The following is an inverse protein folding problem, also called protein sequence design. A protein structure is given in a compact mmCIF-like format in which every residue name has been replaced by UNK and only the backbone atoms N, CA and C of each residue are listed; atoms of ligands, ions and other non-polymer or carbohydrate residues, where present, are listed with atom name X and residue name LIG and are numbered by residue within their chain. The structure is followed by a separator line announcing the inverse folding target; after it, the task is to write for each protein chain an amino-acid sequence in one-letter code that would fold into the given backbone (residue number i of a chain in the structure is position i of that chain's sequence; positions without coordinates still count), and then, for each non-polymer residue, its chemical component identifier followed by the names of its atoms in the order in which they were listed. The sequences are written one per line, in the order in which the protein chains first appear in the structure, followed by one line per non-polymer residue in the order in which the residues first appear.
data_IF_504353682667
#
_entry.id   IF_504353682667
#
_cell.length_a   1.000
_cell.length_b   1.000
_cell.length_c   1.000
_cell.angle_alpha   90.00
_cell.angle_beta   90.00
_cell.angle_gamma   90.00
#
_symmetry.space_group_name_H-M   'P 1'
#
loop_
_entity.id
_entity.type
_entity.pdbx_description
1 polymer ?
#
# COMPACT_ATOMS: atom_id res chain seq x y z
N UNK A 1 5.16 -32.46 -36.26
CA UNK A 1 5.33 -31.02 -36.78
C UNK A 1 4.12 -30.33 -36.51
N UNK A 2 3.47 -30.10 -35.34
CA UNK A 2 2.31 -29.18 -34.92
C UNK A 2 2.65 -27.87 -34.21
N UNK A 3 2.04 -26.94 -35.13
CA UNK A 3 2.39 -25.85 -34.85
C UNK A 3 1.60 -25.16 -33.51
N UNK A 4 2.40 -24.53 -32.19
CA UNK A 4 1.48 -24.11 -31.09
C UNK A 4 1.19 -22.56 -31.55
N UNK A 5 0.07 -22.18 -31.96
CA UNK A 5 -0.09 -20.99 -32.11
C UNK A 5 -0.65 -20.53 -30.56
N UNK A 6 0.12 -18.84 -29.96
CA UNK A 6 0.48 -18.45 -28.53
C UNK A 6 -0.39 -17.05 -29.76
N UNK A 7 -1.97 -17.20 -29.46
CA UNK A 7 -3.08 -16.17 -28.96
C UNK A 7 -2.87 -15.33 -27.60
N UNK A 8 -1.89 -14.56 -28.33
CA UNK A 8 -2.03 -13.21 -27.31
C UNK A 8 -3.63 -12.71 -27.88
N UNK A 9 -4.09 -12.75 -26.49
CA UNK A 9 -5.55 -11.82 -26.76
C UNK A 9 -4.92 -10.34 -26.04
N UNK A 10 -4.73 -9.63 -27.16
CA UNK A 10 -4.27 -8.11 -26.85
C UNK A 10 -6.11 -7.51 -27.05
N UNK A 11 -6.64 -7.26 -25.80
CA UNK A 11 -8.37 -6.57 -26.41
C UNK A 11 -7.32 -5.12 -26.33
N UNK A 12 -7.49 -4.85 -27.81
CA UNK A 12 -7.83 -3.06 -28.23
C UNK A 12 -9.23 -3.00 -28.53
N UNK A 13 -9.33 -1.93 -27.26
CA UNK A 13 -10.34 -1.20 -27.50
C UNK A 13 -10.32 -0.19 -28.51
N UNK A 14 -10.66 -0.52 -30.05
CA UNK A 14 -10.88 0.30 -31.07
C UNK A 14 -12.09 1.66 -30.98
N UNK A 15 -11.62 2.77 -30.06
CA UNK A 15 -12.38 3.93 -29.88
C UNK A 15 -12.47 4.27 -31.31
N UNK A 16 -13.41 4.32 -32.50
CA UNK A 16 -13.77 4.71 -33.48
C UNK A 16 -14.10 6.33 -33.12
N UNK A 17 -12.54 6.95 -33.36
CA UNK A 17 -12.69 8.89 -33.92
C UNK A 17 -14.16 9.11 -34.56
N UNK A 18 -15.40 9.56 -34.09
CA UNK A 18 -16.36 10.33 -35.23
C UNK A 18 -15.64 11.49 -34.64
N UNK A 19 -15.62 12.53 -36.05
CA UNK A 19 -15.24 13.85 -35.66
C UNK A 19 -16.83 14.13 -35.92
N UNK A 20 -16.73 14.97 -35.02
CA UNK A 20 -18.04 16.31 -34.36
C UNK A 20 -17.25 17.32 -35.17
N UNK A 21 -17.59 18.20 -36.16
CA UNK A 21 -17.09 19.59 -36.33
C UNK A 21 -17.94 20.27 -35.11
N UNK A 22 -17.09 20.90 -34.47
CA UNK A 22 -17.64 21.99 -33.41
C UNK A 22 -17.48 22.89 -33.44
N UNK A 23 -18.27 24.17 -33.71
CA UNK A 23 -18.27 25.18 -34.11
C UNK A 23 -17.47 25.97 -32.82
N UNK A 24 -16.43 26.72 -33.38
CA UNK A 24 -15.55 27.79 -32.20
C UNK A 24 -16.52 28.74 -31.59
N UNK A 25 -16.95 28.92 -30.27
CA UNK A 25 -17.35 29.93 -29.44
C UNK A 25 -16.63 31.03 -29.14
N UNK A 26 -17.05 32.39 -29.46
CA UNK A 26 -16.22 33.63 -29.55
C UNK A 26 -14.99 33.60 -28.01
N UNK A 27 -14.25 34.07 -28.59
CA UNK A 27 -12.98 34.18 -27.82
C UNK A 27 -13.31 35.20 -26.72
N UNK A 28 -13.35 34.33 -25.25
CA UNK A 28 -13.57 35.14 -24.01
C UNK A 28 -12.20 35.78 -23.94
N UNK A 29 -12.13 37.05 -23.72
CA UNK A 29 -11.41 38.58 -23.26
C UNK A 29 -10.24 37.42 -22.22
N UNK A 30 -8.94 37.06 -22.71
CA UNK A 30 -8.07 36.91 -21.54
C UNK A 30 -8.09 37.87 -20.74
N UNK A 31 -8.10 37.97 -19.54
CA UNK A 31 -8.14 38.87 -18.38
C UNK A 31 -6.65 38.45 -17.96
N UNK A 32 -6.19 40.16 -17.76
CA UNK A 32 -4.58 40.05 -17.78
C UNK A 32 -4.65 39.18 -16.36
N UNK A 33 -3.31 39.20 -15.90
CA UNK A 33 -2.63 38.28 -14.89
C UNK A 33 -2.91 39.33 -13.33
N UNK A 34 -3.32 39.53 -12.84
CA UNK A 34 -3.37 39.98 -11.66
C UNK A 34 -2.14 40.39 -11.23
N UNK A 35 -1.95 41.00 -10.62
CA UNK A 35 -0.99 41.94 -9.91
C UNK A 35 -0.55 41.08 -8.98
N UNK A 36 0.55 41.12 -8.13
CA UNK A 36 0.83 40.30 -6.96
C UNK A 36 0.72 40.92 -5.81
N UNK A 37 0.53 42.34 -6.19
CA UNK A 37 -0.74 43.29 -4.83
C UNK A 37 -2.34 42.74 -5.19
N UNK A 38 -2.78 42.83 -6.12
CA UNK A 38 -3.92 42.37 -6.49
C UNK A 38 -4.32 41.29 -5.75
N UNK A 39 -3.34 39.78 -5.65
CA UNK A 39 -3.52 38.64 -5.11
C UNK A 39 -3.35 38.32 -3.84
N UNK A 40 -2.19 39.51 -3.06
CA UNK A 40 -2.20 39.71 -1.64
C UNK A 40 -3.48 40.02 -1.16
N UNK A 41 -4.20 40.97 -1.32
CA UNK A 41 -5.08 42.16 -1.40
C UNK A 41 -6.80 40.46 -1.34
N UNK A 42 -7.16 40.16 -2.25
CA UNK A 42 -7.26 38.56 -2.22
C UNK A 42 -7.41 37.92 -1.41
N UNK A 43 -6.50 37.37 -1.15
CA UNK A 43 -5.69 36.83 -0.02
C UNK A 43 -6.38 37.12 1.35
N UNK A 44 -6.35 38.66 1.89
CA UNK A 44 -6.36 39.55 3.28
C UNK A 44 -7.68 39.25 3.18
N UNK A 45 -8.53 39.79 2.38
CA UNK A 45 -10.19 39.56 1.59
C UNK A 45 -10.59 38.24 2.55
N UNK A 46 -10.04 36.96 1.56
CA UNK A 46 -10.37 36.11 2.14
C UNK A 46 -10.60 35.38 3.42
N UNK A 47 -9.10 35.66 4.33
CA UNK A 47 -8.94 35.58 5.92
C UNK A 47 -9.33 36.22 6.89
N UNK A 48 -10.02 37.57 6.23
CA UNK A 48 -11.19 38.44 6.86
C UNK A 48 -12.87 37.53 7.45
N UNK A 49 -12.65 36.98 5.57
CA UNK A 49 -14.33 36.42 5.38
C UNK A 49 -14.32 35.04 6.67
N UNK A 50 -12.83 34.18 6.43
CA UNK A 50 -12.86 33.02 7.06
C UNK A 50 -12.75 32.85 8.75
N UNK A 51 -12.13 34.35 9.26
CA UNK A 51 -12.21 34.62 10.61
C UNK A 51 -13.74 35.42 11.24
N UNK A 52 -14.19 35.61 10.56
CA UNK A 52 -15.79 35.79 10.73
C UNK A 52 -16.54 34.81 10.71
N UNK A 53 -16.35 34.16 9.84
CA UNK A 53 -17.21 32.72 10.03
C UNK A 53 -16.75 31.67 10.96
N UNK A 54 -15.53 31.60 11.44
CA UNK A 54 -15.30 31.42 12.71
C UNK A 54 -15.51 31.83 14.03
N UNK A 55 -15.64 33.37 14.03
CA UNK A 55 -16.70 33.67 15.18
C UNK A 55 -17.69 33.21 15.22
N UNK A 56 -18.42 33.65 14.53
CA UNK A 56 -19.72 32.99 14.13
C UNK A 56 -20.18 31.70 14.29
N UNK A 57 -19.57 30.44 14.21
CA UNK A 57 -19.59 29.29 14.49
C UNK A 57 -19.06 28.69 16.04
N UNK A 58 -18.50 29.56 16.58
CA UNK A 58 -18.04 30.04 17.80
C UNK A 58 -18.94 30.35 18.86
N UNK A 59 -19.70 30.94 18.35
CA UNK A 59 -20.75 31.52 19.01
C UNK A 59 -21.98 30.20 18.93
N UNK A 60 -22.42 29.90 17.74
CA UNK A 60 -22.75 28.89 17.66
C UNK A 60 -22.94 27.74 19.16
N UNK A 61 -21.30 27.67 18.71
CA UNK A 61 -20.68 26.05 19.29
C UNK A 61 -21.20 26.49 20.94
N UNK A 62 -20.52 28.10 21.62
CA UNK A 62 -21.20 27.88 22.44
C UNK A 62 -23.23 28.18 23.37
N UNK A 63 -23.43 28.71 22.62
CA UNK A 63 -25.22 28.45 22.38
C UNK A 63 -25.72 27.36 22.75
N UNK A 64 -25.02 26.13 22.02
CA UNK A 64 -25.33 24.80 22.48
C UNK A 64 -24.91 23.90 23.21
N UNK A 65 -23.67 25.09 23.93
CA UNK A 65 -23.21 24.24 24.63
C UNK A 65 -23.83 24.40 26.36
N UNK A 66 -24.35 26.25 25.99
CA UNK A 66 -25.07 26.34 27.58
C UNK A 66 -26.14 26.09 27.22
N UNK A 67 -27.27 25.88 25.89
CA UNK A 67 -28.28 25.14 26.13
C UNK A 67 -28.53 23.94 27.25
N UNK A 68 -27.31 23.03 26.70
CA UNK A 68 -26.72 21.60 27.29
C UNK A 68 -27.00 21.33 29.08
N UNK A 69 -26.61 22.79 29.40
CA UNK A 69 -26.12 22.24 30.72
C UNK A 69 -27.81 22.18 31.85
N UNK A 70 -27.72 21.21 32.56
CA UNK A 70 -28.60 20.62 33.33
C UNK A 70 -28.62 22.04 34.32
N UNK A 71 -29.47 21.99 34.76
CA UNK A 71 -30.15 22.71 35.84
C UNK A 71 -30.13 21.79 37.15
N UNK A 72 -29.38 22.31 38.22
CA UNK A 72 -28.45 21.38 39.54
C UNK A 72 -29.76 21.40 40.74
N UNK A 73 -31.00 21.11 40.60
CA UNK A 73 -31.76 20.56 41.86
C UNK A 73 -32.80 19.65 41.41
N UNK A 74 -32.13 18.25 41.45
CA UNK A 74 -33.14 17.06 41.88
C UNK A 74 -32.73 16.44 42.70
N UNK A 75 -32.69 16.10 43.95
CA UNK A 75 -32.75 14.95 44.63
C UNK A 75 -33.29 14.17 44.79
N UNK A 76 -32.44 12.68 44.01
CA UNK A 76 -33.03 11.41 43.89
C UNK A 76 -31.54 11.03 44.63
N UNK A 77 -31.54 9.33 45.65
CA UNK A 77 -30.70 9.24 46.42
C UNK A 77 -29.99 8.09 45.39
N UNK A 78 -28.31 8.02 45.50
CA UNK A 78 -27.48 7.14 44.57
C UNK A 78 -27.35 5.97 45.46
N UNK A 79 -27.53 4.49 45.24
CA UNK A 79 -27.57 3.85 45.83
C UNK A 79 -26.02 3.07 45.59
N UNK A 80 -24.89 3.46 46.31
CA UNK A 80 -24.17 2.79 45.88
C UNK A 80 -23.64 1.18 46.60
N UNK A 81 -23.20 0.38 45.15
CA UNK A 81 -23.43 -1.23 45.43
C UNK A 81 -21.70 -1.33 45.42
N UNK A 82 -21.44 -1.31 46.43
CA UNK A 82 -20.18 -2.05 46.63
C UNK A 82 -20.05 -3.38 46.53
N UNK A 83 -19.50 -4.47 45.52
CA UNK A 83 -19.13 -5.63 45.87
C UNK A 83 -17.64 -5.97 45.75
N UNK A 84 -17.38 -6.48 47.58
CA UNK A 84 -16.20 -7.03 47.96
C UNK A 84 -16.17 -8.43 47.10
N UNK A 85 -14.94 -9.10 47.23
CA UNK A 85 -14.38 -9.91 46.87
C UNK A 85 -14.06 -10.51 47.66
N UNK A 86 -14.65 -12.22 47.91
CA UNK A 86 -14.21 -13.10 48.96
C UNK A 86 -13.77 -14.19 48.20
N UNK A 87 -12.50 -14.75 48.89
CA UNK A 87 -11.82 -15.69 47.78
C UNK A 87 -12.48 -17.55 48.93
N UNK A 88 -13.11 -18.31 47.48
CA UNK A 88 -13.65 -19.37 48.56
C UNK A 88 -12.92 -20.69 47.76
N UNK A 89 -12.31 -21.74 48.24
CA UNK A 89 -11.51 -22.24 47.88
C UNK A 89 -12.28 -23.88 47.74
N UNK A 90 -12.06 -24.79 46.69
CA UNK A 90 -12.45 -26.31 46.76
C UNK A 90 -13.65 -26.79 46.63
N UNK A 91 -13.90 -27.55 45.32
CA UNK A 91 -14.17 -29.31 45.76
C UNK A 91 -14.70 -29.85 44.29
N UNK A 92 -14.24 -31.20 44.05
CA UNK A 92 -14.11 -32.26 43.01
C UNK A 92 -15.78 -32.57 43.05
N UNK A 93 -15.49 -32.79 41.83
CA UNK A 93 -16.95 -33.35 41.65
C UNK A 93 -17.06 -34.24 39.99
N UNK A 94 -16.53 -35.19 39.83
CA UNK A 94 -16.68 -36.14 38.60
C UNK A 94 -18.38 -36.21 37.88
N UNK A 95 -18.42 -35.85 36.81
CA UNK A 95 -19.29 -36.78 35.87
C UNK A 95 -18.87 -36.84 34.25
N UNK A 96 -18.93 -37.87 34.28
CA UNK A 96 -18.77 -38.89 32.90
C UNK A 96 -19.62 -38.01 31.77
N UNK A 97 -19.15 -38.85 30.51
CA UNK A 97 -19.73 -37.95 29.25
C UNK A 97 -20.94 -38.43 28.44
N UNK A 98 -21.62 -37.86 27.73
CA UNK A 98 -22.15 -38.27 26.18
C UNK A 98 -21.97 -37.93 24.96
N UNK A 99 -22.65 -37.89 23.51
CA UNK A 99 -21.11 -38.31 23.03
C UNK A 99 -21.60 -37.25 21.75
N UNK A 100 -20.61 -37.28 21.00
CA UNK A 100 -19.80 -36.30 19.64
C UNK A 100 -20.63 -36.84 18.41
N UNK A 101 -21.44 -35.85 17.80
CA UNK A 101 -21.65 -35.53 16.55
C UNK A 101 -20.89 -35.21 15.80
N UNK A 102 -20.12 -36.06 15.05
CA UNK A 102 -18.92 -35.64 14.25
C UNK A 102 -20.02 -35.22 12.78
N UNK A 103 -19.18 -33.77 12.44
CA UNK A 103 -18.99 -33.18 11.30
C UNK A 103 -17.76 -32.92 10.96
N UNK A 104 -17.08 -33.78 9.88
CA UNK A 104 -15.63 -33.81 9.32
C UNK A 104 -15.57 -32.49 8.96
N UNK A 105 -15.06 -31.18 9.29
CA UNK A 105 -14.34 -30.29 8.70
C UNK A 105 -13.02 -30.49 7.90
N UNK A 106 -13.43 -30.50 6.27
CA UNK A 106 -12.04 -30.43 5.61
C UNK A 106 -11.51 -29.58 6.35
N UNK A 107 -9.81 -29.39 6.22
CA UNK A 107 -9.10 -28.05 6.13
C UNK A 107 -9.30 -27.54 4.74
N UNK A 108 -9.51 -26.61 5.21
CA UNK A 108 -9.40 -25.08 4.32
C UNK A 108 -8.06 -25.02 4.05
N UNK A 109 -7.52 -25.40 3.01
CA UNK A 109 -6.39 -25.02 3.02
C UNK A 109 -6.40 -23.47 2.24
N UNK A 110 -5.53 -22.75 3.05
CA UNK A 110 -5.37 -21.24 3.26
C UNK A 110 -4.39 -20.85 1.95
N UNK A 111 -5.24 -20.63 0.72
CA UNK A 111 -4.65 -19.96 -0.35
C UNK A 111 -3.71 -18.53 -0.07
N UNK A 112 -1.99 -18.47 0.67
CA UNK A 112 -1.76 -16.86 1.28
C UNK A 112 -1.23 -16.45 -0.49
N UNK A 113 -2.08 -15.27 -1.18
CA UNK A 113 -1.19 -14.77 -2.46
C UNK A 113 -1.97 -14.18 -3.05
N UNK A 114 -3.50 -13.50 -3.35
CA UNK A 114 -4.18 -13.40 -4.01
C UNK A 114 -5.14 -12.14 -2.17
N UNK A 115 -5.70 -11.43 -3.39
CA UNK A 115 -6.55 -10.48 -2.62
C UNK A 115 -7.87 -11.33 -1.97
N UNK A 116 -7.34 -12.36 -1.38
CA UNK A 116 -8.79 -12.81 -0.51
C UNK A 116 -9.53 -12.19 0.42
N UNK A 117 -10.71 -12.00 0.35
CA UNK A 117 -11.09 -11.19 1.93
C UNK A 117 -10.59 -11.74 3.12
N UNK A 118 -9.86 -11.14 3.90
CA UNK A 118 -9.71 -11.78 5.21
C UNK A 118 -10.88 -11.50 5.88
N UNK A 119 -10.95 -12.87 6.39
CA UNK A 119 -12.55 -12.83 7.01
C UNK A 119 -11.66 -13.01 8.58
N UNK A 120 -12.06 -11.40 9.53
CA UNK A 120 -11.71 -11.81 10.42
C UNK A 120 -12.59 -11.58 12.09
N UNK A 121 -11.50 -11.83 12.70
CA UNK A 121 -12.42 -11.90 13.93
C UNK A 121 -13.82 -12.90 14.92
N UNK A 122 -13.34 -12.87 15.74
CA UNK A 122 -14.06 -14.64 16.14
C UNK A 122 -15.64 -13.85 17.14
N UNK A 123 -16.01 -12.54 16.16
CA UNK A 123 -17.27 -12.00 17.10
C UNK A 123 -18.35 -12.62 15.86
N UNK A 124 -19.79 -12.80 16.69
CA UNK A 124 -20.86 -13.19 16.13
C UNK A 124 -21.18 -12.83 14.75
N UNK A 125 -21.42 -13.51 13.61
CA UNK A 125 -21.92 -13.03 12.66
C UNK A 125 -22.50 -11.61 12.37
N UNK A 126 -23.87 -11.98 13.50
CA UNK A 126 -24.79 -10.65 13.07
C UNK A 126 -24.62 -9.48 13.89
N UNK A 127 -23.34 -9.26 14.67
CA UNK A 127 -23.17 -8.38 15.24
C UNK A 127 -21.66 -7.00 14.48
N UNK A 128 -21.02 -7.62 13.50
CA UNK A 128 -20.47 -7.75 12.94
C UNK A 128 -20.77 -6.89 11.25
N UNK A 129 -22.12 -7.16 11.04
CA UNK A 129 -22.70 -6.63 9.71
C UNK A 129 -23.02 -5.40 9.59
N UNK A 130 -22.67 -4.34 10.64
CA UNK A 130 -22.85 -3.06 10.89
C UNK A 130 -21.65 -2.63 11.39
N UNK A 131 -20.93 -2.96 11.71
CA UNK A 131 -19.56 -2.30 12.15
C UNK A 131 -18.11 -2.53 11.68
N UNK A 132 -17.62 -1.51 11.26
CA UNK A 132 -16.24 -1.86 10.56
C UNK A 132 -15.05 -2.91 11.65
N UNK A 133 -14.76 -3.42 10.97
CA UNK A 133 -12.96 -4.01 12.44
C UNK A 133 -12.42 -2.77 11.96
N UNK A 134 -11.82 -2.55 12.95
CA UNK A 134 -10.86 -1.26 12.92
C UNK A 134 -10.00 -2.14 13.52
N UNK A 135 -9.11 -1.36 13.44
CA UNK A 135 -7.13 -1.73 13.04
C UNK A 135 -6.31 -0.24 13.85
N UNK A 136 -5.31 -0.19 14.61
CA UNK A 136 -4.20 0.60 14.62
C UNK A 136 -3.08 -0.39 14.82
N UNK A 137 -2.33 0.60 13.97
CA UNK A 137 -0.66 0.15 13.60
C UNK A 137 -0.25 1.49 14.30
N UNK A 138 0.67 1.27 14.59
CA UNK A 138 1.80 2.04 15.29
C UNK A 138 3.37 1.84 14.97
N UNK A 139 4.15 2.53 14.13
CA UNK A 139 5.54 2.08 13.21
C UNK A 139 6.33 3.16 14.26
N UNK A 140 7.19 2.72 14.42
CA UNK A 140 8.26 3.62 14.99
C UNK A 140 9.72 3.31 14.73
N UNK A 141 10.77 4.31 13.81
CA UNK A 141 11.84 3.99 13.73
C UNK A 141 12.95 4.87 14.24
N UNK A 142 13.70 3.91 14.67
CA UNK A 142 15.39 4.95 14.97
C UNK A 142 16.14 4.56 13.85
N UNK A 143 16.66 5.65 13.84
CA UNK A 143 18.32 5.51 12.84
C UNK A 143 19.46 6.01 13.60
N UNK A 144 20.12 5.46 13.60
CA UNK A 144 22.13 5.58 13.64
C UNK A 144 22.92 4.93 12.75
N UNK A 145 23.75 5.91 12.38
CA UNK A 145 25.02 6.19 11.23
C UNK A 145 25.20 7.02 10.66
N UNK A 146 25.08 6.66 9.38
CA UNK A 146 25.53 7.88 8.64
C UNK A 146 25.25 7.78 7.24
N UNK A 147 24.73 8.57 6.49
CA UNK A 147 23.95 9.02 5.20
C UNK A 147 23.70 10.05 4.99
N UNK A 148 25.01 10.72 4.19
CA UNK A 148 24.78 11.74 3.51
C UNK A 148 23.82 12.03 2.29
N UNK A 149 23.26 11.18 1.33
CA UNK A 149 22.49 11.31 0.40
C UNK A 149 21.07 11.61 0.51
N UNK A 150 20.46 10.62 1.49
CA UNK A 150 19.26 10.71 2.19
C UNK A 150 19.32 10.16 3.18
N UNK A 151 19.56 11.38 4.66
CA UNK A 151 19.42 11.72 6.08
C UNK A 151 17.98 11.44 6.42
N UNK A 152 18.10 10.15 7.54
CA UNK A 152 16.95 9.94 8.06
C UNK A 152 16.89 10.59 9.45
N UNK A 153 15.42 11.21 10.13
CA UNK A 153 15.77 11.14 11.11
C UNK A 153 16.23 10.29 12.26
N UNK A 154 16.77 10.84 13.42
CA UNK A 154 17.48 9.57 14.83
C UNK A 154 16.17 9.10 15.11
N UNK A 155 14.72 9.71 15.37
CA UNK A 155 14.15 8.94 16.12
C UNK A 155 12.48 9.35 15.37
N UNK A 156 11.70 8.60 15.03
CA UNK A 156 10.64 9.08 14.09
C UNK A 156 9.53 8.09 14.48
N UNK A 157 8.43 8.77 14.79
CA UNK A 157 7.13 8.10 14.93
C UNK A 157 6.62 7.63 13.02
N UNK A 158 6.96 7.00 12.45
CA UNK A 158 7.23 7.12 11.00
C UNK A 158 5.81 7.45 10.24
N UNK A 159 4.78 6.00 10.89
CA UNK A 159 3.50 6.06 10.82
C UNK A 159 2.18 5.44 11.85
N UNK A 160 1.53 5.93 11.91
CA UNK A 160 0.20 5.12 12.65
C UNK A 160 -1.02 5.31 11.66
N UNK A 161 -1.50 3.73 11.52
CA UNK A 161 -2.20 3.38 10.74
C UNK A 161 -3.37 3.12 11.10
N UNK A 162 -4.59 3.57 10.22
CA UNK A 162 -6.12 3.28 11.22
C UNK A 162 -6.93 2.72 9.83
N UNK A 163 -6.70 1.05 10.19
CA UNK A 163 -7.53 0.59 9.12
C UNK A 163 -9.41 0.10 9.51
N UNK A 164 -10.12 0.19 8.61
CA UNK A 164 -11.43 0.31 8.50
C UNK A 164 -11.67 -0.98 7.49
N UNK A 165 -12.38 -1.87 7.73
CA UNK A 165 -12.84 -2.70 6.89
C UNK A 165 -14.21 -3.55 7.14
N UNK A 166 -15.17 -3.10 6.38
CA UNK A 166 -17.06 -3.53 6.59
C UNK A 166 -17.13 -4.52 5.49
N UNK A 167 -18.12 -5.21 5.34
CA UNK A 167 -18.95 -6.03 4.53
C UNK A 167 -19.86 -4.42 4.23
N UNK A 168 -20.11 -4.00 3.35
CA UNK A 168 -21.88 -3.60 2.85
C UNK A 168 -22.46 -4.40 2.47
N UNK A 169 -22.33 -5.28 2.14
CA UNK A 169 -23.75 -5.92 1.77
C UNK A 169 -23.30 -7.53 0.72
N UNK A 170 -24.01 -8.17 0.89
CA UNK A 170 -23.32 -9.92 0.49
C UNK A 170 -22.38 -9.77 -0.82
N UNK A 171 -22.33 -8.63 -1.81
CA UNK A 171 -21.95 -8.21 -2.90
C UNK A 171 -20.56 -7.28 -3.16
N UNK A 172 -20.49 -6.78 -1.63
CA UNK A 172 -19.11 -5.52 -1.85
C UNK A 172 -18.76 -5.88 -0.58
N UNK A 173 -17.68 -5.31 -0.32
CA UNK A 173 -17.03 -5.15 0.77
C UNK A 173 -15.96 -3.55 0.62
N UNK A 174 -15.85 -2.84 1.50
CA UNK A 174 -14.99 -1.22 1.84
C UNK A 174 -14.01 -1.71 2.48
N UNK A 175 -12.81 -1.37 2.13
CA UNK A 175 -11.93 -1.04 2.91
C UNK A 175 -10.99 0.04 3.11
N UNK A 176 -10.67 0.67 3.98
CA UNK A 176 -10.24 2.36 4.08
C UNK A 176 -8.81 2.01 5.13
N UNK A 177 -7.70 2.66 4.75
CA UNK A 177 -6.74 3.10 5.61
C UNK A 177 -6.07 4.20 5.58
N UNK A 178 -5.90 4.94 6.78
CA UNK A 178 -5.39 5.81 7.22
C UNK A 178 -4.25 6.19 7.46
N UNK A 179 -3.29 6.65 6.81
CA UNK A 179 -2.07 7.07 7.99
C UNK A 179 -2.24 8.42 8.52
N UNK A 180 -1.40 8.32 9.80
CA UNK A 180 -0.75 9.44 10.41
C UNK A 180 0.50 9.66 10.46
N UNK A 181 0.82 10.53 10.42
CA UNK A 181 2.84 10.51 10.64
C UNK A 181 2.97 11.91 11.11
N UNK A 182 3.93 12.54 11.10
CA UNK A 182 4.61 13.54 11.67
C UNK A 182 3.98 14.94 10.90
N UNK A 183 4.28 14.77 9.63
CA UNK A 183 3.92 15.65 8.34
C UNK A 183 2.30 15.54 8.14
N UNK A 184 1.43 14.87 8.55
CA UNK A 184 -0.25 14.78 8.42
C UNK A 184 -0.68 13.92 8.44
N UNK A 185 -1.91 13.63 7.79
CA UNK A 185 -3.14 12.48 7.66
C UNK A 185 -2.66 12.50 6.24
N UNK A 186 -2.39 11.14 5.79
CA UNK A 186 -2.90 10.79 4.40
C UNK A 186 -4.19 9.48 4.04
N UNK A 187 -4.49 9.53 3.28
CA UNK A 187 -5.63 8.35 2.57
C UNK A 187 -4.56 7.33 1.91
N UNK A 188 -4.01 6.42 2.51
CA UNK A 188 -3.48 5.10 1.71
C UNK A 188 -3.84 4.52 0.90
N UNK A 189 -5.38 3.65 1.29
CA UNK A 189 -6.28 3.24 0.00
C UNK A 189 -7.63 3.54 1.03
N UNK A 190 -8.53 3.71 -0.23
CA UNK A 190 -9.83 3.92 0.44
C UNK A 190 -10.65 2.93 -0.97
N UNK A 191 -11.42 2.07 -0.92
CA UNK A 191 -11.67 1.36 -1.82
C UNK A 191 -12.83 0.30 -1.64
N UNK A 192 -14.26 -0.06 -2.50
CA UNK A 192 -15.45 -0.88 -2.44
C UNK A 192 -14.99 -1.51 -3.49
N UNK A 193 -14.31 -3.27 -2.68
CA UNK A 193 -14.01 -4.27 -3.86
C UNK A 193 -15.93 -5.01 -3.97
N UNK A 194 -16.07 -5.11 -5.45
CA UNK A 194 -17.31 -5.93 -5.94
C UNK A 194 -16.94 -7.60 -6.18
N UNK A 195 -17.49 -8.62 -5.10
CA UNK A 195 -16.88 -9.67 -5.48
C UNK A 195 -18.19 -10.67 -6.16
N UNK A 196 -18.73 -10.23 -6.32
CA UNK A 196 -20.12 -11.22 -7.13
C UNK A 196 -20.47 -10.67 -8.60
N UNK A 197 -19.49 -10.46 -9.56
CA UNK A 197 -19.74 -9.77 -10.67
C UNK A 197 -19.53 -11.62 -11.88
N UNK A 198 -20.17 -11.48 -12.69
CA UNK A 198 -20.01 -12.53 -13.68
C UNK A 198 -18.68 -12.86 -14.17
N UNK A 199 -19.08 -13.91 -14.28
CA UNK A 199 -17.82 -14.41 -14.82
C UNK A 199 -16.38 -14.82 -14.03
N UNK A 200 -16.61 -14.96 -12.43
CA UNK A 200 -15.38 -14.61 -11.54
C UNK A 200 -14.72 -13.22 -11.66
N UNK A 201 -14.96 -12.17 -12.18
CA UNK A 201 -14.49 -10.73 -12.18
C UNK A 201 -14.57 -10.51 -10.31
N UNK A 202 -13.60 -9.93 -10.07
CA UNK A 202 -13.69 -8.69 -9.27
C UNK A 202 -13.09 -7.50 -9.91
N UNK A 203 -14.09 -6.72 -8.85
CA UNK A 203 -14.16 -4.81 -9.10
C UNK A 203 -13.75 -4.15 -8.21
N UNK A 204 -12.53 -3.29 -7.96
CA UNK A 204 -11.98 -2.34 -6.87
C UNK A 204 -12.51 -1.18 -7.78
N UNK A 205 -13.13 -0.48 -6.64
CA UNK A 205 -13.26 1.43 -7.05
C UNK A 205 -12.83 1.91 -5.80
N UNK A 206 -11.77 3.11 -6.10
CA UNK A 206 -11.38 3.63 -5.01
C UNK A 206 -10.10 4.63 -5.66
N UNK A 207 -9.21 5.01 -4.38
CA UNK A 207 -8.16 4.85 -4.07
C UNK A 207 -7.22 3.29 -3.70
N UNK A 208 -5.97 3.00 -4.89
CA UNK A 208 -5.30 2.01 -4.20
C UNK A 208 -3.97 1.93 -4.52
N UNK A 209 -3.36 1.31 -4.04
CA UNK A 209 -1.76 0.41 -5.03
C UNK A 209 -2.43 -0.36 -5.38
N UNK A 210 -1.35 0.15 -6.67
CA UNK A 210 -1.49 -0.87 -8.05
C UNK A 210 -0.62 -2.01 -7.95
N UNK A 211 -1.13 -3.13 -8.43
CA UNK A 211 -1.26 -4.23 -8.49
C UNK A 211 0.33 -4.64 -9.77
N UNK A 212 1.08 -4.01 -9.17
CA UNK A 212 3.02 -3.91 -9.66
C UNK A 212 4.05 -4.65 -9.02
N UNK A 213 4.34 -5.67 -9.52
CA UNK A 213 5.49 -6.23 -8.29
C UNK A 213 4.61 -7.11 -7.63
N UNK A 214 5.73 -7.21 -6.40
CA UNK A 214 4.78 -7.40 -5.13
C UNK A 214 5.18 -6.80 -3.95
N UNK A 215 6.46 -5.54 -3.99
CA UNK A 215 6.34 -4.64 -3.11
C UNK A 215 5.15 -3.55 -2.99
N UNK A 216 5.27 -3.08 -4.26
CA UNK A 216 4.09 -2.24 -4.87
C UNK A 216 2.92 -2.32 -3.69
N UNK A 217 2.42 -3.50 -3.58
CA UNK A 217 0.70 -3.69 -2.85
C UNK A 217 0.85 -4.02 -1.61
N UNK A 218 2.52 -3.60 -0.86
CA UNK A 218 2.07 -3.62 0.79
C UNK A 218 2.39 -2.43 1.31
N UNK A 219 1.86 -2.27 2.43
CA UNK A 219 1.72 -0.70 3.69
C UNK A 219 3.38 -1.21 3.81
N UNK A 220 3.77 0.09 3.78
CA UNK A 220 5.53 0.60 4.50
C UNK A 220 5.18 -0.10 6.12
N UNK A 221 5.08 -0.70 6.90
CA UNK A 221 4.82 -1.36 8.26
C UNK A 221 4.93 -2.37 7.89
N UNK A 222 4.30 -2.99 6.82
CA UNK A 222 4.05 -4.56 6.80
C UNK A 222 5.73 -5.50 5.82
N UNK A 223 6.03 -4.84 5.07
CA UNK A 223 7.44 -5.02 4.67
C UNK A 223 8.03 -5.70 5.58
N UNK A 224 9.32 -6.88 5.08
CA UNK A 224 9.73 -7.90 6.10
C UNK A 224 11.50 -6.94 6.41
N UNK A 225 11.40 -5.77 5.81
CA UNK A 225 12.51 -4.74 6.06
C UNK A 225 11.91 -3.42 6.31
N UNK A 226 12.83 -2.54 6.67
CA UNK A 226 12.22 -0.99 7.56
C UNK A 226 12.44 -0.07 6.30
N UNK A 227 13.14 -0.67 5.80
CA UNK A 227 12.91 0.42 4.44
C UNK A 227 12.56 -0.25 3.01
N UNK A 228 12.26 0.38 2.13
CA UNK A 228 11.52 0.33 0.84
C UNK A 228 12.94 -0.21 0.14
N UNK A 229 12.90 -1.30 -1.11
CA UNK A 229 14.01 -1.58 -1.71
C UNK A 229 14.72 -0.40 -2.29
N UNK A 230 16.00 -0.10 -2.71
CA UNK A 230 16.15 0.86 -3.60
C UNK A 230 15.69 1.22 -5.09
N UNK A 231 15.16 -0.51 -5.66
CA UNK A 231 14.91 -0.56 -7.17
C UNK A 231 13.41 0.05 -7.44
N UNK A 232 12.54 -0.02 -5.93
CA UNK A 232 11.36 0.12 -5.63
C UNK A 232 11.40 1.90 -5.39
N UNK A 233 12.45 2.02 -4.54
CA UNK A 233 12.10 3.91 -4.50
C UNK A 233 12.50 4.13 -5.41
N UNK A 234 13.82 3.94 -6.60
CA UNK A 234 14.41 4.72 -7.62
C UNK A 234 13.33 4.84 -8.68
N UNK A 235 12.54 4.06 -8.90
CA UNK A 235 11.96 3.47 -10.38
C UNK A 235 10.40 3.37 -10.39
N UNK A 236 9.96 2.78 -8.91
CA UNK A 236 8.27 2.60 -8.66
C UNK A 236 7.80 3.67 -8.15
N UNK A 237 7.71 4.55 -7.96
CA UNK A 237 6.87 5.98 -7.46
C UNK A 237 7.51 6.28 -5.67
N UNK A 238 8.73 6.01 -5.53
CA UNK A 238 8.88 5.92 -4.10
C UNK A 238 8.74 5.42 -2.98
N UNK A 239 8.45 6.13 -1.44
CA UNK A 239 7.46 5.23 -0.68
C UNK A 239 6.06 4.97 -0.88
N UNK A 240 5.19 5.58 -1.78
CA UNK A 240 3.97 5.28 -1.47
C UNK A 240 4.07 4.30 -3.32
N UNK A 241 4.79 4.27 -3.69
CA UNK A 241 4.75 3.53 -5.30
C UNK A 241 3.74 4.68 -5.96
N UNK A 242 2.81 3.49 -6.95
CA UNK A 242 2.16 3.44 -7.52
C UNK A 242 0.65 3.07 -6.81
N UNK A 243 0.35 4.46 -6.41
CA UNK A 243 -1.01 4.61 -5.72
C UNK A 243 -1.87 5.75 -5.92
N UNK A 244 -3.00 5.46 -6.18
CA UNK A 244 -3.65 6.86 -7.11
C UNK A 244 -5.31 6.23 -7.02
N UNK A 245 -6.10 7.29 -7.13
CA UNK A 245 -7.76 6.80 -7.14
C UNK A 245 -8.17 6.20 -9.00
N UNK A 246 -8.87 5.01 -8.67
CA UNK A 246 -8.87 4.04 -10.15
C UNK A 246 -10.02 3.18 -9.99
N UNK A 247 -9.33 2.16 -10.85
CA UNK A 247 -10.45 0.96 -11.01
C UNK A 247 -9.66 -0.33 -11.09
N UNK A 248 -9.94 -1.28 -10.56
CA UNK A 248 -8.81 -2.30 -11.24
C UNK A 248 -10.02 -3.70 -11.26
N UNK A 249 -9.85 -4.25 -12.16
CA UNK A 249 -10.32 -5.23 -12.42
C UNK A 249 -9.88 -6.85 -12.62
N UNK A 250 -10.00 -7.93 -11.86
CA UNK A 250 -8.78 -9.02 -11.90
C UNK A 250 -9.80 -10.36 -12.28
N UNK A 251 -9.02 -11.30 -12.30
CA UNK A 251 -9.80 -12.30 -12.54
C UNK A 251 -8.90 -14.07 -12.83
N UNK A 252 -9.59 -14.47 -11.68
CA UNK A 252 -8.42 -15.55 -11.60
C UNK A 252 -9.20 -17.05 -13.00
N UNK A 253 -7.95 -17.31 -13.53
CA UNK A 253 -8.08 -18.60 -14.49
C UNK A 253 -7.47 -19.56 -14.15
N UNK A 254 -8.14 -20.40 -14.26
CA UNK A 254 -7.59 -22.13 -14.28
C UNK A 254 -6.30 -22.81 -15.32
N UNK A 255 -5.44 -22.62 -15.12
CA UNK A 255 -4.28 -23.33 -15.79
C UNK A 255 -4.57 -24.52 -15.58
N UNK A 256 -3.60 -25.56 -16.91
CA UNK A 256 -3.54 -26.73 -16.58
C UNK A 256 -2.35 -27.32 -15.72
N UNK A 257 -2.13 -28.34 -15.69
CA UNK A 257 -1.01 -28.66 -14.67
C UNK A 257 -0.63 -27.93 -13.31
N UNK A 258 -1.76 -27.60 -12.70
CA UNK A 258 -1.96 -27.04 -11.06
C UNK A 258 -1.14 -25.47 -10.78
N UNK A 259 -1.04 -25.09 -11.65
CA UNK A 259 -0.91 -23.47 -11.74
C UNK A 259 -2.23 -22.72 -12.07
N UNK A 260 -2.42 -21.80 -11.37
CA UNK A 260 -3.49 -20.72 -11.11
C UNK A 260 -2.85 -19.02 -11.42
N UNK A 261 -3.55 -18.99 -12.76
CA UNK A 261 -3.03 -17.80 -13.16
C UNK A 261 -4.01 -16.41 -12.71
N UNK A 262 -3.55 -15.53 -12.13
CA UNK A 262 -4.46 -14.65 -12.14
C UNK A 262 -4.02 -13.58 -13.20
N UNK A 263 -4.97 -12.72 -13.86
CA UNK A 263 -4.97 -11.38 -14.70
C UNK A 263 -5.69 -10.24 -14.09
N UNK A 264 -4.82 -9.00 -13.37
CA UNK A 264 -5.24 -8.10 -13.71
C UNK A 264 -5.16 -7.06 -14.65
N UNK A 265 -5.93 -5.74 -14.35
CA UNK A 265 -6.01 -4.52 -15.46
C UNK A 265 -6.71 -3.24 -14.79
N UNK A 266 -6.00 -2.02 -14.56
CA UNK A 266 -6.20 -1.10 -13.97
C UNK A 266 -5.85 0.00 -14.60
N UNK A 267 -7.08 1.07 -14.41
CA UNK A 267 -6.85 1.98 -14.72
C UNK A 267 -7.01 3.24 -13.59
N UNK A 268 -6.05 4.51 -13.41
CA UNK A 268 -6.16 5.29 -12.63
C UNK A 268 -5.95 6.76 -13.03
N UNK A 269 -6.09 7.44 -12.55
CA UNK A 269 -6.24 9.34 -12.72
C UNK A 269 -4.77 9.59 -13.28
N UNK A 270 -3.86 9.08 -12.86
CA UNK A 270 -2.81 9.68 -13.28
C UNK A 270 -1.37 10.38 -12.31
N UNK A 271 -2.06 10.30 -10.90
CA UNK A 271 -0.71 11.56 -10.13
C UNK A 271 -0.54 10.23 -8.88
N UNK A 272 0.74 10.05 -9.51
CA UNK A 272 1.73 8.74 -8.51
C UNK A 272 3.29 9.56 -8.16
N UNK A 273 3.11 10.35 -7.70
CA UNK A 273 4.49 11.55 -6.99
C UNK A 273 5.09 11.56 -8.26
N UNK A 274 6.35 11.23 -7.94
CA UNK A 274 7.66 11.39 -9.21
C UNK A 274 7.28 10.92 -10.36
N UNK A 275 6.56 9.52 -10.08
CA UNK A 275 6.52 8.58 -11.26
C UNK A 275 5.51 9.13 -12.19
N UNK A 276 4.49 9.10 -11.95
CA UNK A 276 3.19 9.92 -13.04
C UNK A 276 2.85 10.97 -12.50
N UNK A 277 2.09 11.80 -13.75
CA UNK A 277 1.32 13.47 -13.49
C UNK A 277 0.44 13.38 -14.50
N UNK A 278 -0.87 13.40 -14.05
CA UNK A 278 -1.98 13.63 -14.94
C UNK A 278 -2.23 15.27 -15.22
N UNK A 279 -1.57 15.64 -16.29
CA UNK A 279 -1.90 17.30 -16.97
C UNK A 279 -3.00 17.57 -17.35
N UNK A 280 -3.61 16.67 -17.80
CA UNK A 280 -5.10 16.70 -18.63
C UNK A 280 -5.82 15.67 -17.67
N UNK A 281 -7.12 16.09 -18.29
CA UNK A 281 -8.73 15.26 -17.47
C UNK A 281 -7.82 13.90 -18.06
N UNK A 282 -7.55 13.46 -19.07
CA UNK A 282 -7.47 12.51 -19.96
C UNK A 282 -6.28 11.73 -20.18
N UNK A 283 -4.97 12.00 -19.44
CA UNK A 283 -3.95 11.87 -19.10
C UNK A 283 -4.39 10.79 -18.18
N UNK A 284 -4.55 9.41 -18.26
CA UNK A 284 -5.06 8.33 -17.12
C UNK A 284 -3.60 7.50 -17.22
N UNK A 285 -3.50 6.98 -15.84
CA UNK A 285 -2.38 5.89 -16.36
C UNK A 285 -3.28 4.39 -16.11
N UNK A 286 -1.97 3.28 -16.68
CA UNK A 286 -2.34 2.16 -16.94
C UNK A 286 -1.27 1.25 -16.08
N UNK A 287 -2.17 -0.19 -15.73
CA UNK A 287 -1.35 -1.02 -15.07
C UNK A 287 -1.56 -2.20 -15.37
N UNK A 288 -1.30 -3.33 -15.95
CA UNK A 288 -1.48 -4.67 -15.87
C UNK A 288 -0.32 -5.30 -15.27
N UNK A 289 -0.88 -6.74 -14.88
CA UNK A 289 -0.48 -7.51 -13.72
C UNK A 289 -0.96 -9.02 -14.29
N UNK A 290 0.13 -9.85 -14.44
CA UNK A 290 -0.52 -11.39 -14.48
C UNK A 290 0.69 -12.23 -13.84
N UNK A 291 -0.10 -12.98 -13.20
CA UNK A 291 0.73 -14.01 -11.84
C UNK A 291 0.29 -15.15 -12.50
N UNK A 292 1.27 -15.86 -11.95
CA UNK A 292 1.24 -17.21 -12.11
C UNK A 292 1.78 -18.09 -10.81
N UNK A 293 0.42 -18.82 -9.88
CA UNK A 293 1.06 -19.76 -8.57
C UNK A 293 1.06 -20.89 -8.71
N UNK A 294 2.31 -21.78 -8.48
CA UNK A 294 2.18 -23.11 -7.95
C UNK A 294 2.80 -23.72 -6.89
N UNK A 295 2.29 -24.79 -6.56
CA UNK A 295 2.43 -25.78 -5.76
C UNK A 295 3.32 -26.88 -6.23
N UNK A 296 4.69 -26.36 -5.92
CA UNK A 296 5.93 -27.64 -6.50
C UNK A 296 6.33 -28.46 -5.72
N UNK A 297 5.78 -28.76 -4.50
CA UNK A 297 5.30 -29.54 -3.33
C UNK A 297 4.55 -29.15 -2.42
N UNK A 298 3.86 -30.17 -1.53
CA UNK A 298 3.35 -30.22 -0.31
C UNK A 298 4.07 -28.69 0.72
N UNK A 299 5.10 -28.66 0.53
CA UNK A 299 6.18 -27.42 1.40
C UNK A 299 6.49 -26.20 0.91
N UNK A 300 6.52 -26.19 -0.68
CA UNK A 300 6.86 -25.38 -1.33
C UNK A 300 5.98 -24.80 -2.59
N UNK A 301 6.41 -23.83 -2.74
CA UNK A 301 5.50 -22.65 -3.76
C UNK A 301 6.29 -22.17 -4.63
N UNK A 302 5.87 -21.51 -5.69
CA UNK A 302 6.64 -20.46 -6.51
C UNK A 302 5.13 -19.49 -7.13
N UNK A 303 5.70 -18.20 -6.79
CA UNK A 303 5.09 -17.36 -7.19
C UNK A 303 5.63 -16.63 -8.28
N UNK A 304 5.11 -16.30 -9.63
CA UNK A 304 5.46 -15.41 -10.66
C UNK A 304 4.58 -14.53 -11.14
N UNK A 305 5.74 -13.08 -11.50
CA UNK A 305 4.67 -12.24 -11.98
C UNK A 305 5.07 -11.32 -13.00
N UNK A 306 4.41 -10.79 -13.51
CA UNK A 306 5.03 -10.07 -15.04
C UNK A 306 3.61 -8.64 -15.13
N UNK A 307 4.34 -7.47 -14.75
CA UNK A 307 4.01 -6.11 -15.00
C UNK A 307 4.13 -5.17 -15.64
N UNK A 308 3.68 -4.57 -16.18
CA UNK A 308 3.17 -3.17 -17.34
C UNK A 308 2.59 -2.64 -16.59
N UNK A 309 3.17 -0.75 -16.27
CA UNK A 309 2.70 0.42 -16.29
C UNK A 309 2.99 1.55 -17.27
N UNK A 310 2.43 2.37 -17.37
CA UNK A 310 2.06 3.30 -18.44
C UNK A 310 1.28 4.42 -17.47
N UNK A 311 1.68 5.43 -17.65
CA UNK A 311 1.31 6.57 -17.08
C UNK A 311 1.93 8.23 -17.86
N UNK A 312 1.77 9.50 -18.11
CA UNK A 312 2.52 10.68 -18.13
C UNK A 312 3.40 11.23 -17.41
N UNK A 313 5.06 11.16 -18.08
CA UNK A 313 5.82 11.26 -17.11
C UNK A 313 5.69 12.46 -16.07
N UNK A 314 6.15 12.28 -14.61
CA UNK A 314 6.15 13.66 -13.96
C UNK A 314 7.13 14.35 -13.91
N UNK A 315 6.55 15.84 -13.33
CA UNK A 315 7.97 16.55 -13.21
C UNK A 315 7.81 17.90 -14.29
N UNK A 316 6.82 17.67 -15.25
CA UNK A 316 6.95 18.41 -16.45
C UNK A 316 6.01 19.52 -16.63
N UNK A 317 5.12 20.12 -15.29
CA UNK A 317 4.21 21.31 -15.70
C UNK A 317 4.64 22.42 -16.41
N UNK A 318 6.16 22.62 -16.38
CA UNK A 318 6.46 23.80 -16.92
C UNK A 318 7.07 23.02 -19.15
N UNK A 319 6.53 22.05 -19.09
CA UNK A 319 6.89 21.55 -20.66
C UNK A 319 5.76 22.51 -21.34
N UNK A 320 6.14 22.74 -22.87
CA UNK A 320 4.72 23.13 -23.51
C UNK A 320 3.83 22.57 -24.11
N UNK A 321 4.12 20.91 -23.77
CA UNK A 321 2.91 19.72 -23.93
C UNK A 321 3.45 18.34 -23.02
N UNK A 322 3.21 18.83 -21.62
CA UNK A 322 3.87 17.68 -21.25
C UNK A 322 2.87 16.25 -20.92
N UNK A 323 1.62 16.35 -21.92
CA UNK A 323 1.11 15.21 -21.87
C UNK A 323 1.18 14.39 -22.98
N UNK A 324 2.78 14.59 -23.67
CA UNK A 324 3.50 13.89 -24.93
C UNK A 324 4.64 13.28 -24.58
N UNK A 325 4.78 13.48 -22.85
CA UNK A 325 6.13 12.46 -22.20
C UNK A 325 5.44 11.48 -21.34
N UNK A 326 5.85 10.34 -22.19
CA UNK A 326 5.56 9.19 -20.92
C UNK A 326 6.13 8.59 -20.06
N UNK A 327 6.04 7.60 -19.37
CA UNK A 327 6.95 6.69 -18.73
C UNK A 327 6.37 5.45 -18.74
N UNK A 328 7.14 4.56 -18.80
CA UNK A 328 7.19 2.95 -19.23
C UNK A 328 7.43 2.21 -18.31
N UNK A 329 6.73 1.53 -17.26
CA UNK A 329 7.86 0.60 -16.41
C UNK A 329 7.39 -0.57 -16.95
N UNK A 330 8.54 -1.76 -16.87
CA UNK A 330 7.91 -3.18 -17.12
C UNK A 330 8.89 -4.05 -15.72
N UNK A 331 8.09 -5.22 -14.91
CA UNK A 331 8.27 -5.86 -13.74
C UNK A 331 8.75 -7.10 -13.69
N UNK A 332 9.27 -7.70 -13.05
CA UNK A 332 9.26 -8.99 -13.35
C UNK A 332 9.57 -9.51 -11.66
N UNK A 333 8.33 -10.62 -11.22
CA UNK A 333 9.07 -10.81 -9.89
C UNK A 333 8.64 -12.36 -9.69
N UNK A 334 9.07 -12.39 -8.57
CA UNK A 334 9.44 -14.01 -8.19
C UNK A 334 9.35 -14.10 -6.89
N UNK A 335 8.70 -15.70 -6.25
CA UNK A 335 8.49 -15.49 -4.69
C UNK A 335 8.37 -16.98 -4.82
N UNK A 336 9.56 -17.72 -3.80
CA UNK A 336 9.53 -18.79 -3.17
C UNK A 336 9.51 -18.79 -1.81
N UNK A 337 8.33 -20.11 -1.89
CA UNK A 337 7.68 -20.05 -0.24
C UNK A 337 8.54 -21.88 0.25
N UNK A 338 8.99 -21.40 0.97
CA UNK A 338 9.45 -23.09 1.98
C UNK A 338 8.27 -23.24 3.30
N UNK A 339 7.27 -23.84 2.82
CA UNK A 339 6.51 -24.25 4.85
C UNK A 339 6.65 -25.57 4.63
N UNK A 340 7.15 -25.96 5.69
CA UNK A 340 7.24 -27.77 6.25
C UNK A 340 5.60 -28.05 6.87
N UNK A 341 5.25 -28.93 6.71
CA UNK A 341 3.91 -28.78 7.19
C UNK A 341 3.60 -29.21 8.49
N UNK A 342 4.87 -29.95 9.10
CA UNK A 342 4.52 -29.96 10.72
C UNK A 342 5.15 -28.94 11.86
N UNK A 343 5.69 -28.39 10.99
CA UNK A 343 6.84 -27.09 11.69
C UNK A 343 6.47 -25.69 10.84
N UNK A 344 5.64 -25.88 10.20
CA UNK A 344 5.54 -24.31 9.61
C UNK A 344 5.35 -22.91 10.58
N UNK A 345 5.26 -22.83 11.85
CA UNK A 345 5.26 -22.27 12.66
C UNK A 345 6.75 -21.96 13.13
N UNK A 346 7.46 -23.12 13.29
CA UNK A 346 8.42 -23.02 13.90
C UNK A 346 10.05 -22.26 12.82
N UNK A 347 10.14 -23.22 11.62
CA UNK A 347 10.37 -22.66 10.23
C UNK A 347 10.07 -22.71 9.18
N UNK A 348 10.28 -21.11 8.34
CA UNK A 348 9.98 -21.10 6.79
C UNK A 348 11.18 -20.26 6.46
N UNK A 349 11.06 -20.55 4.80
CA UNK A 349 12.01 -19.97 4.50
C UNK A 349 10.89 -18.89 3.04
N UNK A 350 11.37 -17.89 3.05
CA UNK A 350 10.96 -16.99 2.15
C UNK A 350 12.11 -16.52 1.17
N UNK A 351 11.98 -16.65 0.01
CA UNK A 351 12.99 -15.90 -1.29
C UNK A 351 12.33 -14.70 -2.16
N UNK A 352 12.44 -13.75 -2.12
CA UNK A 352 11.63 -12.31 -2.82
C UNK A 352 12.54 -12.47 -3.62
N UNK A 353 12.27 -11.71 -5.10
CA UNK A 353 13.32 -11.12 -6.46
C UNK A 353 12.17 -10.25 -7.03
N UNK A 354 12.60 -9.12 -7.28
CA UNK A 354 11.98 -8.06 -8.49
C UNK A 354 13.38 -7.50 -9.45
N UNK A 355 12.51 -7.33 -10.69
CA UNK A 355 13.31 -6.40 -11.50
C UNK A 355 12.29 -5.92 -12.54
N UNK A 356 12.45 -4.39 -12.83
CA UNK A 356 11.98 -3.21 -12.91
C UNK A 356 13.79 -2.98 -14.04
N UNK A 357 12.42 -2.47 -15.74
CA UNK A 357 12.74 -1.90 -16.47
C UNK A 357 12.25 -0.40 -16.57
N UNK A 358 12.73 0.75 -16.80
CA UNK A 358 12.07 2.13 -16.66
C UNK A 358 12.06 2.76 -17.58
N UNK A 359 11.29 3.33 -18.88
CA UNK A 359 11.71 4.13 -20.16
C UNK A 359 10.76 5.54 -19.49
N UNK A 360 11.83 6.69 -19.35
CA UNK A 360 11.10 7.57 -19.11
C UNK A 360 11.56 8.92 -20.30
N UNK A 361 10.17 9.23 -20.35
CA UNK A 361 10.45 10.67 -21.31
C UNK A 361 10.98 11.94 -20.90
N UNK A 362 11.60 12.64 -20.40
CA UNK A 362 12.03 14.07 -19.35
C UNK A 362 12.69 14.97 -20.59
N UNK A 363 12.72 16.14 -20.09
CA UNK A 363 13.40 17.34 -20.55
C UNK A 363 14.71 17.68 -20.05
N UNK A 364 16.18 17.41 -20.65
CA UNK A 364 17.33 18.20 -20.16
C UNK A 364 17.38 19.43 -19.61
N UNK A 365 18.37 19.76 -19.02
CA UNK A 365 18.97 20.89 -18.09
C UNK A 365 18.85 22.44 -19.44
N UNK A 366 19.10 21.96 -20.81
CA UNK A 366 18.66 22.55 -22.00
C UNK A 366 17.62 22.42 -22.50
N UNK A 367 16.35 22.17 -21.74
CA UNK A 367 15.10 21.67 -22.70
C UNK A 367 15.25 21.41 -23.89
N UNK A 368 15.82 20.02 -24.49
CA UNK A 368 15.74 19.15 -25.15
C UNK A 368 15.24 18.07 -24.77
N UNK A 369 14.25 17.20 -25.77
CA UNK A 369 13.34 15.94 -25.27
C UNK A 369 14.70 15.20 -25.27
N UNK A 370 14.55 14.42 -24.15
CA UNK A 370 15.48 13.08 -24.22
C UNK A 370 14.32 11.87 -23.54
N UNK A 371 14.73 10.72 -24.01
CA UNK A 371 14.23 9.23 -22.99
C UNK A 371 15.26 8.74 -22.64
N UNK A 372 15.13 8.63 -21.01
CA UNK A 372 16.00 7.36 -19.93
C UNK A 372 15.81 6.05 -19.67
N UNK A 373 16.41 5.64 -19.81
CA UNK A 373 16.62 3.92 -19.37
C UNK A 373 17.40 3.59 -18.04
N UNK A 374 16.35 3.06 -17.15
CA UNK A 374 16.81 2.57 -16.17
C UNK A 374 16.65 1.27 -15.59
N UNK A 375 17.30 0.51 -15.11
CA UNK A 375 16.79 -1.02 -14.70
C UNK A 375 16.97 -0.98 -12.98
N UNK A 376 16.43 -1.83 -12.33
CA UNK A 376 17.05 -1.70 -10.82
C UNK A 376 16.54 -3.81 -10.35
N UNK A 377 16.90 -3.88 -9.47
CA UNK A 377 16.69 -5.19 -9.14
C UNK A 377 16.80 -5.21 -7.50
N UNK A 378 16.23 -6.13 -6.61
CA UNK A 378 16.29 -6.25 -5.44
C UNK A 378 16.11 -7.90 -5.00
N UNK A 379 16.89 -8.52 -3.96
CA UNK A 379 16.69 -10.05 -3.90
C UNK A 379 16.64 -10.18 -2.48
N UNK A 380 15.64 -10.50 -1.50
CA UNK A 380 15.71 -10.87 -0.08
C UNK A 380 15.57 -12.74 0.03
N UNK A 381 16.14 -12.83 1.38
CA UNK A 381 16.03 -14.11 1.69
C UNK A 381 15.59 -14.10 3.05
N UNK A 382 14.77 -14.76 3.82
CA UNK A 382 13.88 -14.34 5.55
C UNK A 382 14.26 -15.73 5.30
N UNK A 383 14.76 -16.35 7.07
CA UNK A 383 14.88 -17.73 7.48
C UNK A 383 13.85 -17.59 8.91
N UNK A 384 13.16 -18.53 9.03
CA UNK A 384 12.62 -18.33 10.29
C UNK A 384 12.90 -19.31 10.97
N UNK A 385 14.19 -19.12 12.54
CA UNK A 385 14.71 -19.99 13.47
C UNK A 385 13.85 -20.56 13.77
N UNK A 386 12.84 -19.70 14.38
CA UNK A 386 11.92 -20.37 15.58
C UNK A 386 10.69 -19.32 15.81
N UNK A 387 9.72 -19.75 16.66
CA UNK A 387 8.53 -18.60 16.61
C UNK A 387 8.65 -16.99 16.64
N UNK A 388 9.96 -16.83 17.13
CA UNK A 388 9.63 -15.48 17.53
C UNK A 388 10.87 -15.13 16.89
N UNK A 389 11.70 -15.80 16.49
CA UNK A 389 13.09 -15.40 15.50
C UNK A 389 13.13 -15.31 14.01
N UNK A 390 13.54 -14.59 13.45
CA UNK A 390 13.57 -14.48 12.01
C UNK A 390 14.59 -13.92 11.71
N UNK A 391 16.16 -14.29 10.09
CA UNK A 391 16.85 -13.45 10.13
C UNK A 391 16.45 -13.38 8.74
N UNK A 392 17.19 -12.29 8.23
CA UNK A 392 16.72 -12.34 6.53
C UNK A 392 18.23 -11.49 6.00
N UNK A 393 18.23 -11.11 4.38
CA UNK A 393 19.04 -10.59 4.26
C UNK A 393 18.44 -9.72 2.68
N UNK A 394 19.16 -8.50 2.18
CA UNK A 394 18.02 -8.40 1.10
C UNK A 394 19.86 -7.50 0.15
N UNK A 395 19.73 -7.82 -1.09
CA UNK A 395 20.31 -7.28 -1.99
C UNK A 395 19.54 -6.19 -2.66
N UNK A 396 20.13 -5.11 -3.03
CA UNK A 396 19.70 -3.95 -4.10
C UNK A 396 20.67 -3.59 -4.77
N UNK A 397 19.95 -3.27 -5.89
CA UNK A 397 20.95 -2.53 -7.13
C UNK A 397 19.91 -2.05 -7.97
N UNK A 398 20.12 -0.29 -8.02
CA UNK A 398 18.81 0.11 -8.94
C UNK A 398 19.75 1.82 -9.62
N UNK A 399 19.46 1.92 -11.28
CA UNK A 399 19.29 3.00 -11.41
C UNK A 399 18.38 3.95 -11.18
N UNK A 400 18.33 5.19 -11.31
CA UNK A 400 17.72 6.19 -11.22
C UNK A 400 16.63 7.01 -12.38
N UNK A 401 15.13 6.71 -12.17
CA UNK A 401 14.33 7.13 -13.32
C UNK A 401 14.90 8.39 -14.22
N UNK A 402 15.30 9.46 -13.35
CA UNK A 402 15.54 10.93 -13.90
C UNK A 402 16.93 10.84 -14.27
N UNK A 403 17.82 9.76 -14.26
CA UNK A 403 19.31 10.29 -14.48
C UNK A 403 19.98 8.20 -14.75
N UNK A 404 19.69 7.62 -15.69
CA UNK A 404 20.82 6.68 -15.73
C UNK A 404 22.03 6.73 -15.21
N UNK A 405 22.62 7.29 -15.50
CA UNK A 405 24.23 7.28 -15.27
C UNK A 405 24.05 6.98 -13.57
N UNK A 406 23.04 7.25 -13.14
CA UNK A 406 23.27 7.35 -11.06
C UNK A 406 22.95 5.76 -11.21
N UNK A 407 23.55 5.15 -10.78
CA UNK A 407 23.36 3.71 -9.63
C UNK A 407 24.17 3.65 -8.81
N UNK A 408 22.67 3.12 -7.54
CA UNK A 408 23.14 2.53 -6.00
C UNK A 408 23.18 1.02 -5.73
N UNK A 409 23.82 1.01 -5.13
CA UNK A 409 23.92 -0.63 -4.49
C UNK A 409 23.72 -0.67 -3.39
N UNK A 410 23.10 -1.85 -2.71
CA UNK A 410 23.01 -1.96 -0.76
C UNK A 410 22.94 -3.16 -0.67
N UNK A 411 23.68 -3.47 0.75
CA UNK A 411 23.43 -4.87 1.10
C UNK A 411 22.37 -4.05 2.59
N UNK A 412 21.55 -5.43 2.98
CA UNK A 412 21.16 -5.41 4.15
C UNK A 412 20.83 -6.32 5.06
N UNK A 413 21.37 -6.59 6.62
CA UNK A 413 21.04 -7.61 7.30
C UNK A 413 19.69 -7.53 8.28
N UNK A 414 18.78 -8.51 8.66
CA UNK A 414 18.05 -8.52 9.03
C UNK A 414 17.65 -9.27 10.03
N UNK A 415 17.08 -8.82 11.42
CA UNK A 415 16.86 -9.79 12.31
C UNK A 415 15.42 -9.40 13.18
N UNK A 416 14.72 -10.07 12.92
CA UNK A 416 12.94 -9.73 13.45
C UNK A 416 12.97 -10.60 14.78
N UNK A 417 12.56 -9.93 15.66
CA UNK A 417 11.60 -10.78 17.25
C UNK A 417 10.58 -9.94 17.58
N UNK A 418 9.50 -11.54 17.55
CA UNK A 418 8.06 -10.84 17.98
C UNK A 418 7.69 -11.15 19.59
N UNK A 419 7.93 -10.67 20.04
CA UNK A 419 7.60 -10.15 22.12
C UNK A 419 6.42 -11.43 21.61
N UNK A 420 5.08 -10.70 21.02
CA UNK A 420 3.84 -11.51 21.44
C UNK A 420 3.63 -11.22 19.79
N UNK A 421 2.54 -11.41 19.24
CA UNK A 421 1.12 -11.42 18.08
C UNK A 421 0.63 -10.18 17.68
N UNK A 422 1.13 -9.30 18.43
CA UNK A 422 0.61 -7.59 18.75
C UNK A 422 1.93 -6.91 18.28
N UNK A 423 3.28 -7.13 18.33
CA UNK A 423 4.55 -6.58 18.68
C UNK A 423 5.03 -6.93 17.80
N UNK A 424 6.16 -6.62 17.17
CA UNK A 424 7.47 -6.56 16.40
C UNK A 424 8.35 -5.63 16.85
N UNK A 425 9.72 -5.92 17.11
CA UNK A 425 10.82 -5.37 16.88
C UNK A 425 11.55 -6.01 16.20
N UNK A 426 12.75 -5.39 15.20
CA UNK A 426 13.30 -5.51 14.21
C UNK A 426 14.62 -4.72 13.91
N UNK A 427 15.61 -5.35 13.84
CA UNK A 427 17.34 -4.29 13.43
C UNK A 427 17.53 -4.75 12.07
N UNK A 428 17.95 -3.92 11.52
CA UNK A 428 18.25 -3.93 10.02
C UNK A 428 20.04 -3.40 10.10
N UNK A 429 21.17 -3.45 9.80
CA UNK A 429 21.68 -3.18 9.31
C UNK A 429 21.97 -2.88 7.81
N UNK A 430 22.45 -1.88 7.20
CA UNK A 430 22.18 -1.18 5.86
C UNK A 430 23.34 -0.84 5.49
N UNK A 431 24.41 -1.23 4.42
CA UNK A 431 25.28 -0.53 3.69
C UNK A 431 25.07 -0.21 2.31
N UNK A 432 25.07 1.31 2.09
CA UNK A 432 24.59 1.61 0.75
C UNK A 432 25.85 2.27 -0.10
N UNK A 433 25.69 1.82 -1.44
CA UNK A 433 26.93 2.68 -1.92
C UNK A 433 25.83 3.40 -2.91
N UNK A 434 25.67 4.38 -2.52
CA UNK A 434 24.65 5.50 -2.98
C UNK A 434 25.21 6.69 -4.16
N UNK A 435 24.65 6.52 -5.28
CA UNK A 435 24.98 7.86 -6.32
C UNK A 435 24.43 8.99 -6.13
N UNK A 436 25.93 10.26 -6.41
CA UNK A 436 25.23 11.33 -5.92
C UNK A 436 25.40 12.38 -7.08
N UNK A 437 24.54 13.25 -7.39
CA UNK A 437 24.34 14.18 -8.54
C UNK A 437 25.79 14.56 -9.36
N UNK A 438 27.16 14.37 -8.89
CA UNK A 438 27.97 14.79 -10.14
C UNK A 438 27.95 13.03 -10.62
N UNK A 439 28.41 13.02 -12.12
CA UNK A 439 28.61 11.85 -12.10
C UNK A 439 29.87 10.86 -12.08
N UNK A 440 29.69 9.71 -11.11
CA UNK A 440 30.80 8.86 -10.60
C UNK A 440 31.24 9.17 -9.30
N UNK A 441 30.62 10.12 -9.08
CA UNK A 441 31.13 9.87 -7.30
C UNK A 441 30.03 9.74 -6.68
N UNK A 442 30.34 8.86 -5.61
CA UNK A 442 29.42 8.28 -4.54
C UNK A 442 29.75 8.49 -3.03
N UNK A 443 28.27 7.71 -2.49
CA UNK A 443 28.88 8.04 -1.04
C UNK A 443 28.14 7.00 -0.25
N UNK A 444 29.37 6.42 0.89
CA UNK A 444 29.08 5.58 1.63
C UNK A 444 27.90 5.27 2.54
N UNK A 445 26.39 5.04 2.32
CA UNK A 445 26.02 5.02 3.84
C UNK A 445 26.63 3.85 4.62
N UNK A 446 25.87 3.73 5.97
CA UNK A 446 26.32 2.81 7.10
C UNK A 446 25.20 2.81 8.31
N UNK A 447 24.37 2.48 8.10
CA UNK A 447 23.12 2.71 9.35
C UNK A 447 22.74 1.27 9.77
N UNK A 448 22.39 1.99 11.14
CA UNK A 448 21.89 0.78 11.95
C UNK A 448 20.26 1.00 11.88
N UNK A 449 19.12 0.62 11.31
CA UNK A 449 17.95 1.20 11.48
C UNK A 449 16.83 -0.08 12.63
N UNK A 450 16.41 0.48 13.51
CA UNK A 450 15.50 0.04 14.28
C UNK A 450 14.22 0.32 14.33
N UNK A 451 13.20 -0.75 14.48
CA UNK A 451 11.70 -0.66 14.64
C UNK A 451 11.01 -1.17 15.31
N UNK A 452 10.08 -0.46 16.07
CA UNK A 452 9.13 -1.10 17.07
C UNK A 452 7.85 -0.93 16.34
N UNK A 453 6.89 -1.95 15.73
CA UNK A 453 6.03 -2.06 15.51
C UNK A 453 4.77 -2.57 16.20
N UNK A 454 3.72 -1.85 16.86
CA UNK A 454 2.51 -2.63 17.37
C UNK A 454 1.45 -2.46 16.57
N UNK A 455 0.38 -3.16 17.21
CA UNK A 455 -0.69 -3.52 16.19
C UNK A 455 -2.19 -3.76 17.78
N UNK A 456 -3.22 -3.14 17.31
CA UNK A 456 -4.58 -2.73 17.88
C UNK A 456 -5.74 -2.88 17.64
N UNK A 457 -6.56 -4.02 17.97
CA UNK A 457 -7.65 -4.10 17.23
C UNK A 457 -8.16 -5.39 16.52
N UNK A 458 -8.88 -5.38 15.87
CA UNK A 458 -9.03 -6.43 14.53
C UNK A 458 -8.11 -6.30 13.48
N UNK A 459 -6.88 -7.05 13.62
CA UNK A 459 -5.92 -6.86 12.89
C UNK A 459 -6.31 -8.17 12.21
N UNK A 460 -6.07 -7.79 10.31
CA UNK A 460 -6.14 -8.60 9.64
C UNK A 460 -4.28 -8.96 9.74
N UNK A 461 -4.73 -10.76 9.63
CA UNK A 461 -3.36 -11.06 9.96
C UNK A 461 -2.59 -10.89 8.49
N UNK A 462 -1.78 -9.82 9.01
CA UNK A 462 -0.37 -9.95 7.57
C UNK A 462 0.28 -10.76 7.87
N UNK A 463 0.17 -11.61 6.96
CA UNK A 463 1.13 -12.85 6.64
C UNK A 463 2.62 -12.76 7.04
N UNK A 464 2.88 -12.76 8.78
CA UNK A 464 4.07 -12.96 9.26
C UNK A 464 4.81 -14.35 8.89
#
# INVERSE_FOLDING_TARGET
MKKFVIVCVIFIFCLDSAAYAQETPPAAAISAPLTQEARMKALEDRVRTLAEEVAVLRGELKAVRDAKSPDPTSDAPVLLASSHVESGTLAAGLATPAPSSGASQLPQTQMTGGTQPQTYGGATSNAKLLNPDISLIGDFIGNAGHNNVTPSRALELHESEIGMQAIIDPYARADAFFSFGETGVNVEEAYVTFTSLPAGLLLKVGKMRADFGKVNTIHNHALPYIDRPLATNNLVGGEDGIDDAGMSLSRFIAAPRGWFIEGTAQVYRGDSDDLFNSYRRQDLSVVGHLRGYRDLNESTNLDLGISYARGNSAGLSAAPNPSAFFTNLYGADATLRWKPLRRAIYKNFLFRTELFWSTRDQLSALNIFQTQHAFGMYSSAEYRLNRRWTVGGRFDRSGHATDANLTDTGFSGILTYWPSEFSQIRGQYRYGHLAVPNPGDFSNANEFLFQFLFVMGAHGAHPF
#
